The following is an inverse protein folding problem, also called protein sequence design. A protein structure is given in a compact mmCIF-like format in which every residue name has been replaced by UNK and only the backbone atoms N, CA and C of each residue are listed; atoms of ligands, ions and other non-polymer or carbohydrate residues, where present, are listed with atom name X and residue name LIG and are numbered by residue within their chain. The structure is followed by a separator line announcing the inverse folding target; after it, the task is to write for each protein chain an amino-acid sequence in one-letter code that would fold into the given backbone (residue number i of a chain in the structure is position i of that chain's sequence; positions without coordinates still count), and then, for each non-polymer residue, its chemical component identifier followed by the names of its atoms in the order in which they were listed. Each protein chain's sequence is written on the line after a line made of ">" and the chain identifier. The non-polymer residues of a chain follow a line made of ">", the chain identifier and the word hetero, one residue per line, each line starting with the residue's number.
data_IF_794705477010
#
_entry.id   IF_794705477010
#
_cell.length_a   1.000
_cell.length_b   1.000
_cell.length_c   1.000
_cell.angle_alpha   90.00
_cell.angle_beta   90.00
_cell.angle_gamma   90.00
#
_symmetry.space_group_name_H-M   'P 1'
#
loop_
_entity.id
_entity.type
_entity.pdbx_description
1 polymer ?
#
# COMPACT_ATOMS: atom_id res chain seq x y z
N UNK A 1 22.39 -4.99 16.62
CA UNK A 1 21.93 -4.75 15.78
C UNK A 1 20.96 -4.03 15.53
N UNK A 2 21.47 -2.39 15.51
CA UNK A 2 20.41 -1.40 15.81
C UNK A 2 18.90 -1.38 14.66
N UNK A 3 18.17 -1.14 15.61
CA UNK A 3 17.14 -1.41 14.57
C UNK A 3 16.95 -0.06 13.84
N UNK A 4 16.91 -0.30 12.53
CA UNK A 4 16.85 0.82 11.77
C UNK A 4 15.12 1.27 11.49
N UNK A 5 14.82 2.09 12.53
CA UNK A 5 13.92 2.77 13.15
C UNK A 5 12.49 2.29 12.03
N UNK A 6 11.51 2.26 12.52
CA UNK A 6 10.06 2.53 11.31
C UNK A 6 10.16 4.16 11.63
N UNK A 7 9.94 4.92 10.11
CA UNK A 7 9.42 6.13 10.07
C UNK A 7 8.56 6.81 9.65
N UNK A 8 7.14 6.85 9.79
CA UNK A 8 6.02 7.39 8.71
C UNK A 8 6.45 8.89 8.34
N UNK A 9 6.10 8.88 7.17
CA UNK A 9 5.56 10.14 6.42
C UNK A 9 4.50 10.11 5.94
N UNK A 10 4.02 10.94 5.36
CA UNK A 10 2.87 11.69 4.44
C UNK A 10 3.35 11.07 2.50
N UNK A 11 2.39 9.84 2.35
CA UNK A 11 2.68 9.54 1.27
C UNK A 11 2.82 11.38 0.33
N UNK A 12 3.34 11.35 -1.15
CA UNK A 12 3.65 11.81 -1.75
C UNK A 12 3.21 11.36 -3.46
N UNK A 13 2.74 12.01 -4.59
CA UNK A 13 2.48 11.45 -5.23
C UNK A 13 3.47 10.52 -6.26
N UNK A 14 4.89 10.38 -6.33
CA UNK A 14 6.00 9.76 -6.52
C UNK A 14 5.99 8.01 -6.06
N UNK A 15 4.90 8.16 -4.92
CA UNK A 15 4.75 6.77 -4.11
C UNK A 15 3.97 6.28 -4.76
N UNK A 16 3.20 6.62 -6.03
CA UNK A 16 1.50 5.65 -6.34
C UNK A 16 2.20 4.43 -6.83
N UNK A 17 3.35 4.18 -7.50
CA UNK A 17 3.83 2.88 -8.06
C UNK A 17 4.33 1.97 -6.78
N UNK A 18 4.36 2.49 -5.52
CA UNK A 18 5.30 1.64 -4.71
C UNK A 18 4.04 1.61 -3.45
N UNK A 19 3.03 2.38 -3.92
CA UNK A 19 1.60 2.04 -2.77
C UNK A 19 1.66 0.85 -3.58
N UNK A 20 1.12 0.66 -4.59
CA UNK A 20 0.71 -0.33 -5.75
C UNK A 20 1.07 -1.72 -5.35
N UNK A 21 2.66 -1.59 -5.77
CA UNK A 21 3.45 -2.87 -5.59
C UNK A 21 3.51 -3.47 -4.04
N UNK A 22 3.29 -2.64 -2.72
CA UNK A 22 3.03 -3.13 -1.84
C UNK A 22 2.14 -3.89 -1.55
N UNK A 23 0.68 -3.31 -1.94
CA UNK A 23 -0.67 -3.50 -1.72
C UNK A 23 -0.58 -5.02 -2.49
N UNK A 24 -0.30 -5.16 -3.86
CA UNK A 24 -0.51 -5.89 -4.96
C UNK A 24 -0.02 -7.63 -3.92
N UNK A 25 1.34 -7.29 -3.04
CA UNK A 25 2.15 -8.26 -2.46
C UNK A 25 1.78 -8.23 -1.60
N UNK A 26 1.14 -7.40 -0.52
CA UNK A 26 0.67 -7.52 0.39
C UNK A 26 -1.12 -8.94 0.35
N UNK A 27 -1.51 -8.18 -0.48
CA UNK A 27 -2.87 -9.44 -1.29
C UNK A 27 -2.79 -10.89 -1.79
N UNK A 28 -1.32 -10.67 -2.50
CA UNK A 28 -0.79 -12.18 -2.81
C UNK A 28 -0.04 -12.98 -1.64
N UNK A 29 0.19 -12.55 -1.00
CA UNK A 29 1.12 -13.08 0.07
C UNK A 29 0.12 -13.72 1.60
N UNK A 30 -0.64 -12.72 1.72
CA UNK A 30 -1.31 -12.63 3.09
C UNK A 30 -3.17 -13.04 2.52
N UNK A 31 -3.60 -12.54 1.36
CA UNK A 31 -4.93 -13.40 1.17
C UNK A 31 -5.37 -14.37 0.95
N UNK A 32 -4.46 -15.36 0.52
CA UNK A 32 -4.85 -16.71 0.45
C UNK A 32 -5.11 -17.56 1.63
N UNK A 33 -4.73 -17.28 2.79
CA UNK A 33 -5.39 -18.24 4.33
C UNK A 33 -6.77 -17.53 4.17
N UNK A 34 -7.14 -16.73 3.62
CA UNK A 34 -9.00 -16.51 3.69
C UNK A 34 -9.99 -16.59 2.33
N UNK A 35 -9.45 -16.63 1.57
CA UNK A 35 -10.02 -16.50 -0.03
C UNK A 35 -9.29 -17.19 -0.77
N UNK A 36 -9.89 -17.86 -1.46
CA UNK A 36 -10.08 -18.27 -2.88
C UNK A 36 -8.85 -17.97 -3.97
N UNK A 37 -8.13 -18.83 -4.85
CA UNK A 37 -7.27 -18.26 -5.13
C UNK A 37 -7.88 -17.48 -6.29
N UNK A 38 -9.00 -17.55 -7.17
CA UNK A 38 -9.75 -16.52 -8.30
C UNK A 38 -10.05 -15.36 -7.48
N UNK A 39 -10.46 -15.75 -6.25
CA UNK A 39 -10.54 -14.07 -6.06
C UNK A 39 -9.39 -13.12 -5.67
N UNK A 40 -8.07 -13.51 -4.92
CA UNK A 40 -7.44 -13.61 -4.96
C UNK A 40 -6.79 -12.51 -6.47
N UNK A 41 -6.81 -13.28 -7.47
CA UNK A 41 -6.24 -12.90 -8.72
C UNK A 41 -7.08 -12.02 -9.21
N UNK A 42 -8.08 -11.86 -8.85
CA UNK A 42 -9.46 -10.83 -9.25
C UNK A 42 -8.96 -9.62 -8.99
N UNK A 43 -8.54 -9.68 -7.53
CA UNK A 43 -8.64 -8.47 -6.52
C UNK A 43 -7.24 -7.69 -7.38
N UNK A 44 -5.89 -8.95 -7.31
CA UNK A 44 -4.70 -8.42 -7.69
C UNK A 44 -5.17 -7.48 -9.14
N UNK A 45 -5.92 -8.22 -9.88
CA UNK A 45 -5.96 -7.81 -11.48
C UNK A 45 -6.96 -5.81 -11.56
N UNK A 46 -7.14 -6.11 -10.54
CA UNK A 46 -8.52 -4.92 -10.37
C UNK A 46 -7.55 -3.92 -9.78
N UNK A 47 -6.25 -3.72 -9.18
CA UNK A 47 -5.38 -2.42 -8.55
C UNK A 47 -4.55 -2.08 -9.56
N UNK A 48 -4.92 -0.81 -10.09
CA UNK A 48 -3.91 0.05 -10.76
C UNK A 48 -2.99 1.04 -10.14
N UNK A 49 -1.95 1.53 -10.88
CA UNK A 49 -1.15 2.98 -9.67
C UNK A 49 -2.13 3.60 -9.31
N UNK A 50 -3.16 4.20 -11.04
CA UNK A 50 -3.55 5.76 -10.92
C UNK A 50 -4.96 5.34 -9.90
N UNK A 51 -4.86 4.09 -9.18
CA UNK A 51 -6.15 4.01 -8.20
C UNK A 51 -5.80 4.82 -6.71
N UNK A 52 -4.46 4.92 -6.39
CA UNK A 52 -3.35 5.87 -5.46
C UNK A 52 -3.04 6.95 -5.18
N UNK A 53 -3.49 7.86 -4.62
CA UNK A 53 -3.48 9.27 -4.15
C UNK A 53 -4.07 10.32 -5.16
N UNK A 54 -5.47 9.46 -5.83
CA UNK A 54 -6.59 10.64 -6.76
C UNK A 54 -7.00 11.41 -6.10
N UNK A 55 -6.13 12.86 -6.82
CA UNK A 55 -6.67 14.65 -6.45
C UNK A 55 -8.12 14.54 -5.60
N UNK A 56 -9.49 14.18 -6.37
CA UNK A 56 -10.63 13.97 -6.42
C UNK A 56 -11.06 13.22 -5.33
N UNK A 57 -10.46 12.59 -4.34
CA UNK A 57 -10.69 11.99 -3.50
C UNK A 57 -9.59 11.71 -2.16
N UNK A 58 -8.85 13.05 -1.36
CA UNK A 58 -8.42 13.60 -0.86
C UNK A 58 -8.28 12.79 0.45
N UNK A 59 -7.52 11.77 0.60
CA UNK A 59 -7.20 10.79 1.82
C UNK A 59 -5.92 10.64 2.34
N UNK A 60 -5.92 11.28 3.85
CA UNK A 60 -4.50 11.18 4.55
C UNK A 60 -3.70 9.58 4.37
N UNK A 61 -2.98 9.25 3.74
CA UNK A 61 -2.01 8.54 3.20
C UNK A 61 -1.01 8.44 4.03
N UNK A 62 -0.26 7.67 4.56
CA UNK A 62 0.73 7.56 5.51
C UNK A 62 1.65 6.13 5.02
N UNK A 63 3.10 6.55 4.62
CA UNK A 63 4.23 5.84 4.16
C UNK A 63 5.25 4.80 5.68
N UNK A 64 5.21 3.74 5.63
CA UNK A 64 5.99 3.66 6.48
C UNK A 64 7.51 3.39 5.88
N UNK A 65 8.67 3.44 6.44
CA UNK A 65 9.88 3.49 5.72
C UNK A 65 10.80 2.80 6.85
N UNK A 66 12.02 2.13 6.38
CA UNK A 66 12.81 1.53 6.94
C UNK A 66 14.10 1.64 6.27
N UNK A 67 14.94 2.61 6.49
CA UNK A 67 16.03 3.11 5.93
C UNK A 67 15.36 4.05 4.67
N UNK A 68 15.48 3.79 3.86
CA UNK A 68 14.95 4.42 2.33
C UNK A 68 14.16 3.63 1.45
N UNK A 69 13.61 3.20 2.00
CA UNK A 69 12.53 2.10 1.68
C UNK A 69 11.31 2.07 2.15
N UNK A 70 10.06 2.21 1.30
CA UNK A 70 8.79 2.12 2.15
C UNK A 70 8.44 0.83 2.41
N UNK A 71 7.87 0.04 3.24
CA UNK A 71 7.88 -1.06 4.01
C UNK A 71 6.39 -2.11 3.99
N UNK A 72 5.72 -0.21 3.92
CA UNK A 72 3.92 -0.22 3.79
C UNK A 72 3.37 1.09 3.99
N UNK A 73 2.19 0.81 4.15
CA UNK A 73 1.14 2.19 4.21
C UNK A 73 -0.45 1.94 4.76
N UNK A 74 -0.88 3.28 5.30
CA UNK A 74 -2.28 3.14 5.71
C UNK A 74 -2.42 4.49 5.26
N UNK A 75 -3.77 3.85 4.98
CA UNK A 75 -5.09 5.29 4.50
C UNK A 75 -5.94 5.65 5.13
N UNK A 76 -6.16 6.63 5.52
CA UNK A 76 -7.39 7.20 6.60
C UNK A 76 -8.56 8.20 6.31
N UNK A 77 -9.57 8.58 6.30
CA UNK A 77 -10.62 9.05 6.02
C UNK A 77 -11.26 9.45 7.34
N UNK A 78 -11.26 10.66 7.47
CA UNK A 78 -12.44 10.97 8.30
C UNK A 78 -13.93 10.74 7.44
N UNK A 79 -14.63 9.86 8.05
CA UNK A 79 -16.20 9.99 7.73
C UNK A 79 -17.03 10.73 8.77
#
# INVERSE_FOLDING_TARGET
>A
MGAEGLLLRPAKESDRRTLWRIHTLAVEALCPRAYAQHEVSTWVRLLKPEGYLRPERPRTVLVAERGRRAVGFGRWTRR
#
